data_IF_298991489952
#
_entry.id   IF_298991489952
#
_cell.length_a   1.000
_cell.length_b   1.000
_cell.length_c   1.000
_cell.angle_alpha   90.00
_cell.angle_beta   90.00
_cell.angle_gamma   90.00
#
_symmetry.space_group_name_H-M   'P 1'
#
loop_
_entity.id
_entity.type
_entity.pdbx_description
1 polymer ?
#
# COMPACT_ATOMS: atom_id res chain seq x y z
N UNK A 1 -25.24 22.12 -50.00
CA UNK A 1 -25.47 21.42 -48.54
C UNK A 1 -23.77 20.50 -48.58
N UNK A 2 -23.58 20.13 -47.20
CA UNK A 2 -22.05 19.06 -47.09
C UNK A 2 -20.84 20.00 -46.60
N UNK A 3 -20.76 19.88 -45.59
CA UNK A 3 -18.98 20.67 -45.10
C UNK A 3 -18.41 19.97 -45.01
N UNK A 4 -17.20 19.99 -45.23
CA UNK A 4 -15.68 19.43 -45.58
C UNK A 4 -14.57 19.95 -44.03
N UNK A 5 -15.29 19.26 -43.21
CA UNK A 5 -14.42 19.63 -42.17
C UNK A 5 -13.13 18.92 -42.45
N UNK A 6 -12.04 19.55 -42.93
CA UNK A 6 -10.43 19.64 -42.66
C UNK A 6 -9.76 20.27 -42.31
N UNK A 7 -9.05 21.16 -41.20
CA UNK A 7 -8.61 22.28 -40.74
C UNK A 7 -8.90 22.91 -39.09
N UNK A 8 -8.45 21.40 -38.49
CA UNK A 8 -8.38 22.17 -37.17
C UNK A 8 -7.62 21.30 -36.63
N UNK A 9 -6.32 21.21 -36.61
CA UNK A 9 -4.72 20.47 -36.21
C UNK A 9 -4.02 20.91 -35.83
N UNK A 10 -4.08 22.73 -36.33
CA UNK A 10 -3.07 23.75 -36.50
C UNK A 10 -3.22 25.33 -36.20
N UNK A 11 -4.17 25.38 -34.97
CA UNK A 11 -4.36 27.00 -34.17
C UNK A 11 -3.97 26.84 -32.83
N UNK A 12 -3.20 27.10 -32.23
CA UNK A 12 -2.44 28.49 -31.52
C UNK A 12 -2.45 27.56 -30.32
N UNK A 13 -1.00 27.08 -30.15
CA UNK A 13 0.40 26.58 -28.92
C UNK A 13 0.32 28.31 -28.24
N UNK A 14 -0.57 28.90 -28.06
CA UNK A 14 -0.55 30.48 -28.25
C UNK A 14 -1.32 31.61 -27.87
N UNK A 15 -1.94 31.32 -26.42
CA UNK A 15 -3.22 31.74 -26.30
C UNK A 15 -3.84 31.90 -25.22
N UNK A 16 -3.09 33.34 -24.37
CA UNK A 16 -3.37 33.68 -22.67
C UNK A 16 -2.96 33.22 -21.97
N UNK A 17 -1.80 33.77 -21.07
CA UNK A 17 -1.53 33.38 -20.11
C UNK A 17 -2.43 33.86 -18.96
N UNK A 18 -3.94 33.27 -18.90
CA UNK A 18 -4.74 33.92 -17.72
C UNK A 18 -4.42 33.55 -16.81
N UNK A 19 -3.67 34.81 -15.72
CA UNK A 19 -3.47 34.67 -14.61
C UNK A 19 -4.06 33.74 -13.90
N UNK A 20 -5.27 33.66 -14.07
CA UNK A 20 -6.52 32.75 -13.05
C UNK A 20 -6.40 31.02 -13.62
N UNK A 21 -6.60 30.78 -14.93
CA UNK A 21 -6.27 29.61 -15.61
C UNK A 21 -5.15 29.06 -15.36
N UNK A 22 -3.81 29.69 -14.82
CA UNK A 22 -2.36 29.08 -14.51
C UNK A 22 -2.52 28.91 -12.99
N UNK A 23 -3.70 29.40 -12.10
CA UNK A 23 -3.75 29.31 -10.93
C UNK A 23 -4.46 28.42 -10.68
N UNK A 24 -5.73 28.36 -11.15
CA UNK A 24 -6.50 27.14 -11.06
C UNK A 24 -6.24 25.85 -11.51
N UNK A 25 -5.17 25.61 -12.34
CA UNK A 25 -4.29 24.54 -12.80
C UNK A 25 -3.26 24.14 -12.12
N UNK A 26 -2.58 24.99 -11.49
CA UNK A 26 -1.21 24.97 -10.44
C UNK A 26 -2.11 24.52 -8.92
N UNK A 27 -3.03 25.07 -8.52
CA UNK A 27 -4.23 24.50 -7.70
C UNK A 27 -4.65 23.05 -7.75
N UNK A 28 -5.39 22.62 -9.19
CA UNK A 28 -5.65 21.25 -9.31
C UNK A 28 -4.46 20.42 -9.44
N UNK A 29 -3.57 20.77 -9.89
CA UNK A 29 -2.24 19.70 -9.87
C UNK A 29 -1.58 19.44 -8.81
N UNK A 30 -1.50 20.26 -8.04
CA UNK A 30 -1.35 20.35 -6.07
C UNK A 30 -2.92 19.88 -5.12
N UNK A 31 -3.53 19.71 -6.21
CA UNK A 31 -4.64 18.54 -5.25
C UNK A 31 -4.69 17.41 -5.55
N UNK A 32 -4.33 17.36 -7.01
CA UNK A 32 -3.98 15.82 -7.31
C UNK A 32 -2.60 15.34 -6.67
N UNK A 33 -1.46 16.18 -6.69
CA UNK A 33 -0.25 15.65 -5.84
C UNK A 33 -0.83 15.22 -4.39
N UNK A 34 -1.61 15.84 -3.42
CA UNK A 34 -1.72 16.01 -2.52
C UNK A 34 -2.64 14.41 -2.31
N UNK A 35 -3.82 13.89 -3.32
CA UNK A 35 -4.36 12.70 -2.84
C UNK A 35 -3.32 11.53 -3.51
N UNK A 36 -2.33 12.08 -4.25
CA UNK A 36 -1.45 10.54 -4.65
C UNK A 36 -0.86 10.58 -3.00
N UNK A 37 -0.68 10.96 -2.45
CA UNK A 37 0.47 10.90 -0.97
C UNK A 37 -0.17 10.26 0.27
N UNK A 38 -1.73 9.76 -0.10
CA UNK A 38 -2.25 9.17 1.42
C UNK A 38 -1.77 7.81 1.18
N UNK A 39 -1.66 7.16 0.21
CA UNK A 39 -0.99 5.67 0.12
C UNK A 39 0.34 5.75 0.68
N UNK A 40 1.27 6.47 0.81
CA UNK A 40 2.47 6.86 1.13
C UNK A 40 3.22 5.83 1.95
N UNK A 41 4.51 5.09 1.81
CA UNK A 41 4.31 4.18 3.40
C UNK A 41 5.40 5.12 4.27
N UNK A 42 5.29 4.16 5.34
CA UNK A 42 6.10 5.13 6.74
C UNK A 42 7.41 5.05 6.68
N UNK A 43 7.93 5.99 7.14
CA UNK A 43 9.58 6.73 7.14
C UNK A 43 10.34 4.89 7.68
N UNK A 44 11.23 4.71 6.15
CA UNK A 44 11.88 3.94 6.36
C UNK A 44 11.63 2.46 5.49
N UNK A 45 10.70 2.83 4.40
CA UNK A 45 10.96 2.14 3.25
C UNK A 45 10.80 2.52 2.08
N UNK A 46 11.54 3.95 2.34
CA UNK A 46 12.00 4.90 0.84
C UNK A 46 12.71 3.95 -0.11
N UNK A 47 12.15 3.71 -1.24
CA UNK A 47 12.69 2.90 -2.65
C UNK A 47 12.33 1.02 -2.35
N UNK A 48 11.69 1.10 -1.48
CA UNK A 48 11.19 -0.77 -1.15
C UNK A 48 10.86 -0.83 -2.36
N UNK A 49 10.78 -2.72 -2.68
CA UNK A 49 9.92 -3.05 -3.48
C UNK A 49 8.39 -3.17 -2.86
N UNK A 50 7.96 -2.59 -4.04
CA UNK A 50 5.98 -2.85 -4.19
C UNK A 50 5.17 -3.64 -4.86
N UNK A 51 4.24 -4.44 -3.93
CA UNK A 51 3.59 -5.50 -4.72
C UNK A 51 1.47 -5.07 -3.84
N UNK A 52 0.79 -5.46 -4.40
CA UNK A 52 -0.27 -5.44 -4.15
C UNK A 52 -0.94 -6.51 -3.81
N UNK A 53 -1.44 -7.18 -2.68
CA UNK A 53 -2.25 -8.38 -2.50
C UNK A 53 -3.66 -8.61 -2.03
N UNK A 54 -4.18 -9.43 -1.80
CA UNK A 54 -5.70 -9.62 -1.57
C UNK A 54 -5.36 -10.97 -0.78
N UNK A 55 -6.19 -10.61 0.80
CA UNK A 55 -6.21 -11.98 1.73
C UNK A 55 -7.47 -12.10 2.13
N UNK A 56 -8.53 -13.07 1.68
CA UNK A 56 -9.90 -13.17 2.88
C UNK A 56 -11.01 -12.02 2.00
N UNK A 57 -10.03 -11.20 0.98
CA UNK A 57 -11.12 -9.70 0.56
C UNK A 57 -10.75 -8.66 1.30
N UNK A 58 -9.93 -8.55 2.00
CA UNK A 58 -8.94 -7.51 2.47
C UNK A 58 -7.70 -6.84 1.46
N UNK A 59 -7.50 -5.96 1.34
CA UNK A 59 -6.56 -5.74 0.06
C UNK A 59 -5.53 -4.91 0.74
N UNK A 60 -4.39 -4.76 0.36
CA UNK A 60 -2.87 -4.77 0.94
C UNK A 60 -1.62 -3.82 0.14
N UNK A 61 -1.28 -3.03 0.15
CA UNK A 61 0.13 -2.48 -0.52
C UNK A 61 0.80 -2.93 0.46
N UNK A 62 1.96 -3.76 0.00
CA UNK A 62 3.14 -4.26 0.89
C UNK A 62 4.53 -3.67 -0.10
N UNK A 63 5.01 -3.15 1.11
CA UNK A 63 6.34 -2.99 0.85
C UNK A 63 7.77 -3.53 1.41
N UNK A 64 8.53 -3.82 0.87
CA UNK A 64 9.37 -4.88 1.23
C UNK A 64 11.41 -3.97 1.41
N UNK A 65 11.68 -3.99 2.30
CA UNK A 65 13.09 -3.55 2.78
C UNK A 65 13.90 -4.65 3.23
N UNK A 66 14.85 -5.62 2.62
CA UNK A 66 15.39 -6.45 3.42
C UNK A 66 14.29 -7.41 4.33
N UNK A 67 15.02 -6.70 5.74
CA UNK A 67 14.25 -8.19 7.19
C UNK A 67 12.82 -7.67 7.11
N UNK A 68 12.32 -6.10 6.50
CA UNK A 68 11.55 -5.48 7.44
C UNK A 68 10.42 -5.86 6.15
N UNK A 69 9.02 -5.44 6.29
CA UNK A 69 7.61 -5.67 5.46
C UNK A 69 6.70 -4.64 6.35
N UNK A 70 5.92 -3.67 5.39
CA UNK A 70 4.95 -2.87 5.41
C UNK A 70 3.71 -3.33 4.72
N UNK A 71 2.82 -3.56 5.68
CA UNK A 71 0.98 -3.83 4.90
C UNK A 71 0.47 -2.51 5.03
N UNK A 72 0.24 -1.65 3.87
CA UNK A 72 -0.92 -0.46 4.22
C UNK A 72 -2.17 -0.73 3.47
N UNK A 73 -2.90 -1.43 4.72
CA UNK A 73 -4.60 -1.58 4.04
C UNK A 73 -4.76 -0.18 2.35
N UNK A 74 -5.55 -0.63 1.69
CA UNK A 74 -6.30 -0.28 0.70
C UNK A 74 -7.57 -0.41 0.73
N UNK A 75 -8.47 -1.22 1.41
CA UNK A 75 -9.90 -1.21 1.31
C UNK A 75 -10.25 -0.52 2.73
N UNK A 76 -11.69 -0.41 2.88
CA UNK A 76 -12.46 0.07 3.48
C UNK A 76 -13.31 -0.54 4.30
N UNK A 77 -12.35 -1.62 4.18
CA UNK A 77 -13.09 -2.76 5.64
C UNK A 77 -12.71 -2.73 7.13
N UNK A 78 -14.28 -3.06 7.85
CA UNK A 78 -13.49 -2.33 9.49
C UNK A 78 -13.46 -3.99 10.03
N UNK A 79 -12.36 -3.98 10.05
CA UNK A 79 -12.05 -5.45 11.26
C UNK A 79 -11.16 -5.25 12.79
N UNK A 80 -11.16 -6.37 13.60
CA UNK A 80 -10.27 -6.96 14.59
C UNK A 80 -9.19 -6.77 14.03
N UNK A 81 -8.30 -5.74 14.69
CA UNK A 81 -6.96 -5.84 14.72
C UNK A 81 -6.19 -7.14 14.28
N UNK A 82 -6.70 -8.40 15.34
CA UNK A 82 -5.85 -9.17 15.20
C UNK A 82 -6.22 -10.46 14.09
N UNK A 83 -7.91 -10.14 13.45
CA UNK A 83 -7.77 -10.67 12.22
C UNK A 83 -7.38 -10.09 10.96
N UNK A 84 -7.24 -8.68 11.20
CA UNK A 84 -6.35 -8.20 10.17
C UNK A 84 -4.88 -8.39 10.41
N UNK A 85 -4.26 -8.17 11.07
CA UNK A 85 -2.94 -8.97 11.40
C UNK A 85 -2.33 -10.26 10.33
N UNK A 86 -3.41 -10.98 10.85
CA UNK A 86 -3.18 -12.17 10.23
C UNK A 86 -3.14 -12.43 8.43
N UNK A 87 -4.32 -11.58 8.37
CA UNK A 87 -4.57 -11.69 7.01
C UNK A 87 -2.92 -10.37 5.97
N UNK A 88 -2.74 -9.68 6.44
CA UNK A 88 -1.54 -8.84 6.42
C UNK A 88 0.01 -9.70 6.53
N UNK A 89 -0.01 -10.29 7.61
CA UNK A 89 0.75 -10.89 8.14
C UNK A 89 1.34 -12.39 6.43
N UNK A 90 -0.09 -12.95 6.26
CA UNK A 90 -0.17 -13.51 4.93
C UNK A 90 -0.02 -12.89 3.75
N UNK A 91 -0.19 -11.64 3.46
CA UNK A 91 0.31 -10.92 2.43
C UNK A 91 1.74 -10.37 2.50
N UNK A 92 2.23 -10.04 3.55
CA UNK A 92 3.77 -9.99 3.34
C UNK A 92 4.36 -11.23 3.08
N UNK A 93 4.34 -12.47 3.73
CA UNK A 93 5.06 -13.48 3.73
C UNK A 93 5.18 -14.04 1.63
N UNK A 94 3.41 -13.92 1.39
CA UNK A 94 3.61 -14.35 -0.22
C UNK A 94 4.03 -12.91 -1.35
N UNK A 95 4.43 -11.76 -0.22
CA UNK A 95 4.92 -10.46 -1.82
C UNK A 95 6.94 -11.00 -1.40
N UNK A 96 6.98 -11.36 0.22
CA UNK A 96 8.46 -11.58 0.37
C UNK A 96 8.91 -12.98 0.30
N UNK A 97 8.37 -13.60 -0.05
CA UNK A 97 8.76 -15.36 0.28
C UNK A 97 9.49 -15.68 2.16
N UNK A 98 8.89 -14.80 2.73
CA UNK A 98 9.77 -14.54 4.05
C UNK A 98 9.02 -14.86 5.37
N UNK A 99 9.11 -15.80 6.49
CA UNK A 99 8.10 -15.82 7.08
C UNK A 99 7.97 -14.60 8.14
N UNK A 100 6.95 -14.29 8.48
CA UNK A 100 6.80 -12.95 9.11
C UNK A 100 6.84 -13.47 10.31
N UNK A 101 8.03 -12.77 11.52
CA UNK A 101 8.07 -12.75 13.44
C UNK A 101 6.91 -12.31 14.36
N UNK A 102 7.00 -11.11 13.55
CA UNK A 102 6.28 -10.21 14.88
C UNK A 102 6.18 -8.78 14.13
N UNK A 103 4.83 -8.70 14.27
CA UNK A 103 3.75 -7.29 14.16
C UNK A 103 3.80 -6.31 15.14
N UNK A 104 3.58 -5.24 14.42
CA UNK A 104 3.25 -3.92 15.24
C UNK A 104 2.85 -3.02 14.14
N UNK A 105 1.74 -1.82 15.03
CA UNK A 105 1.21 -0.72 14.08
C UNK A 105 -0.62 -0.71 14.64
N UNK A 106 -1.70 -0.52 13.41
CA UNK A 106 -2.41 -0.15 13.64
C UNK A 106 -3.38 -0.74 12.49
N UNK A 107 -4.79 -0.79 12.74
CA UNK A 107 -5.73 -1.32 11.36
C UNK A 107 -5.29 -0.75 10.39
N UNK A 108 -4.83 0.33 10.02
CA UNK A 108 -4.59 1.48 8.56
C UNK A 108 -3.01 0.38 7.94
N UNK A 109 -2.09 0.28 9.07
CA UNK A 109 -0.91 0.50 8.81
C UNK A 109 0.14 -0.88 9.57
N UNK A 110 0.50 -1.82 8.98
CA UNK A 110 1.13 -2.82 10.06
C UNK A 110 2.50 -3.10 9.64
N UNK A 111 3.97 -3.05 10.65
CA UNK A 111 4.88 -3.77 9.91
C UNK A 111 5.56 -4.62 10.86
N UNK A 112 6.32 -5.56 9.93
CA UNK A 112 6.27 -7.03 10.60
C UNK A 112 8.06 -6.82 10.17
N UNK A 113 8.87 -7.79 11.19
CA UNK A 113 10.03 -8.64 11.11
C UNK A 113 10.11 -9.39 10.65
N UNK A 114 10.82 -10.13 9.73
CA UNK A 114 10.68 -11.10 8.47
C UNK A 114 11.71 -12.02 8.66
N UNK A 115 11.69 -13.27 8.92
CA UNK A 115 12.82 -14.11 8.66
C UNK A 115 13.19 -14.69 7.45
N UNK A 116 14.30 -14.65 6.71
CA UNK A 116 14.15 -14.80 5.45
C UNK A 116 15.15 -16.14 5.47
N UNK A 117 15.03 -16.67 6.15
CA UNK A 117 16.16 -18.43 6.67
C UNK A 117 15.41 -19.24 5.10
N UNK A 118 16.81 -20.10 5.62
CA UNK A 118 16.04 -21.77 4.34
C UNK A 118 14.81 -22.45 4.16
N UNK A 119 14.11 -22.11 5.79
CA UNK A 119 12.90 -22.94 5.74
C UNK A 119 11.82 -22.29 4.89
N UNK A 120 11.38 -22.34 3.83
CA UNK A 120 10.19 -21.39 3.24
C UNK A 120 8.96 -22.31 3.97
N UNK A 121 8.71 -21.48 5.03
CA UNK A 121 7.23 -22.22 5.43
C UNK A 121 6.29 -21.61 4.40
N UNK A 122 5.13 -22.26 4.56
CA UNK A 122 3.87 -21.85 3.47
C UNK A 122 3.35 -20.64 4.15
N UNK A 123 3.13 -19.87 2.89
CA UNK A 123 3.20 -18.73 2.68
C UNK A 123 1.07 -18.22 3.35
N UNK A 124 0.84 -19.49 3.63
CA UNK A 124 -0.46 -19.42 4.20
C UNK A 124 -0.43 -19.89 5.44
N UNK A 125 0.70 -20.01 6.11
CA UNK A 125 0.88 -20.24 7.72
C UNK A 125 1.48 -19.11 8.88
N UNK A 126 0.68 -18.61 9.37
CA UNK A 126 1.45 -17.68 10.41
C UNK A 126 1.18 -18.05 11.73
N UNK A 127 2.37 -18.02 12.62
CA UNK A 127 2.77 -17.91 13.96
C UNK A 127 3.39 -16.67 14.68
N UNK A 128 3.02 -15.43 14.27
CA UNK A 128 3.80 -14.24 14.75
C UNK A 128 2.83 -13.78 15.78
N UNK A 129 3.71 -12.47 16.43
CA UNK A 129 3.55 -11.78 17.57
C UNK A 129 2.89 -10.68 17.26
N UNK A 130 1.27 -9.89 17.46
CA UNK A 130 1.51 -8.32 17.16
C UNK A 130 1.90 -7.96 18.74
N UNK A 131 2.49 -7.09 18.52
CA UNK A 131 3.11 -6.25 19.64
C UNK A 131 2.44 -4.77 20.12
N UNK A 132 1.99 -4.57 21.10
CA UNK A 132 1.44 -3.19 21.50
C UNK A 132 2.15 -2.15 22.23
N UNK A 133 1.54 -1.17 22.15
CA UNK A 133 2.07 -0.14 22.77
C UNK A 133 3.09 -0.11 24.22
N UNK A 134 2.40 -0.86 25.18
CA UNK A 134 2.06 -0.96 26.35
C UNK A 134 3.10 -2.53 26.94
N UNK A 135 3.70 -3.76 25.75
CA UNK A 135 4.78 -4.59 25.93
C UNK A 135 2.98 -5.88 25.55
N UNK A 136 1.80 -5.36 25.33
CA UNK A 136 0.95 -6.35 24.84
C UNK A 136 1.24 -7.25 24.40
N UNK A 137 1.24 -8.74 23.94
CA UNK A 137 1.60 -9.40 23.20
C UNK A 137 -0.03 -10.52 22.50
N UNK A 138 0.16 -10.01 21.54
CA UNK A 138 -1.63 -11.11 21.14
C UNK A 138 -0.77 -11.96 19.68
N UNK A 139 -1.32 -13.31 20.37
CA UNK A 139 -0.60 -14.32 19.23
C UNK A 139 -1.62 -14.35 17.94
N UNK A 140 -0.76 -14.05 17.02
CA UNK A 140 -1.65 -14.49 15.39
C UNK A 140 -1.33 -15.72 14.63
N UNK A 141 -1.92 -16.39 15.20
CA UNK A 141 -1.86 -17.67 14.18
C UNK A 141 -3.35 -17.95 13.06
N UNK A 142 -2.57 -18.11 12.03
CA UNK A 142 -3.03 -19.01 11.20
C UNK A 142 -2.37 -20.26 10.67
N UNK A 143 -3.71 -21.06 9.84
CA UNK A 143 -2.94 -22.36 9.39
C UNK A 143 -3.53 -22.34 7.95
N UNK A 144 -2.86 -23.10 7.12
CA UNK A 144 -3.21 -23.15 5.70
C UNK A 144 -4.55 -24.18 5.82
N UNK A 145 -5.68 -23.71 5.19
CA UNK A 145 -6.98 -24.41 5.42
C UNK A 145 -7.55 -24.65 3.77
#
# INVERSE_FOLDING_TARGET
>A
MKAGKRRAVHLMLTGACDPVGMRVFVFLAACLLLLAACDAPTRGFGGAEVSRHTVDGSSFTIHHDGGMAQAVRTNRQLLRIGTLAGRAAIAMQQATGCRVRDLAGDAAVLVARLNCGKEVAPTCEVDAILRGRRGMQIPVVRRCG
#
